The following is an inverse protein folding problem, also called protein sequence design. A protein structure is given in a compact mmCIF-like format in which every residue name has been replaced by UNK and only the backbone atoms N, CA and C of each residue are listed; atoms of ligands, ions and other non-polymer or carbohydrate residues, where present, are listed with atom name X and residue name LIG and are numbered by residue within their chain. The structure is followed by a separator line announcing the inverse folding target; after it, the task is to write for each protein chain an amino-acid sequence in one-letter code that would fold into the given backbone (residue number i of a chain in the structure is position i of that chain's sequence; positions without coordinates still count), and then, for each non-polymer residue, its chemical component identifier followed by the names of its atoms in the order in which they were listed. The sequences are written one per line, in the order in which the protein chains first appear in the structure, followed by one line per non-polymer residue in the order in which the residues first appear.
data_IF_707523032885
#
_entry.id   IF_707523032885
#
_cell.length_a   1.000
_cell.length_b   1.000
_cell.length_c   1.000
_cell.angle_alpha   90.00
_cell.angle_beta   90.00
_cell.angle_gamma   90.00
#
_symmetry.space_group_name_H-M   'P 1'
#
loop_
_entity.id
_entity.type
_entity.pdbx_description
1 polymer ?
#
# COMPACT_ATOMS: atom_id res chain seq x y z
N UNK A 1 -5.49 -13.85 -8.32
CA UNK A 1 -5.36 -12.80 -8.54
C UNK A 1 -4.48 -12.36 -9.13
N UNK A 2 -3.22 -12.72 -10.10
CA UNK A 2 -2.77 -12.22 -11.03
C UNK A 2 -3.57 -11.69 -12.28
N UNK A 3 -4.72 -12.37 -12.63
CA UNK A 3 -5.66 -11.73 -13.64
C UNK A 3 -6.46 -10.49 -13.00
N UNK A 4 -6.65 -10.69 -12.02
CA UNK A 4 -7.86 -10.02 -11.12
C UNK A 4 -6.81 -8.08 -11.06
N UNK A 5 -5.36 -8.49 -10.44
CA UNK A 5 -4.34 -7.54 -11.01
C UNK A 5 -4.22 -6.74 -12.19
N UNK A 6 -4.69 -7.78 -13.37
CA UNK A 6 -4.74 -6.93 -14.64
C UNK A 6 -5.32 -6.75 -15.16
N UNK A 7 -6.47 -7.36 -14.61
CA UNK A 7 -8.29 -6.43 -15.14
C UNK A 7 -8.14 -5.10 -14.04
N UNK A 8 -7.50 -4.97 -12.88
CA UNK A 8 -7.52 -3.74 -12.62
C UNK A 8 -6.72 -2.63 -12.95
N UNK A 9 -5.56 -3.24 -13.66
CA UNK A 9 -4.46 -2.50 -14.45
C UNK A 9 -4.86 -1.44 -15.24
N UNK A 10 -6.00 -2.82 -16.41
CA UNK A 10 -6.08 -2.22 -17.16
C UNK A 10 -7.46 -1.31 -17.15
N UNK A 11 -8.23 -1.26 -16.64
CA UNK A 11 -9.62 -0.29 -15.99
C UNK A 11 -8.85 1.17 -15.15
N UNK A 12 -7.69 1.30 -14.49
CA UNK A 12 -7.09 1.95 -14.35
C UNK A 12 -6.60 2.75 -15.57
N UNK A 13 -5.56 2.27 -16.31
CA UNK A 13 -4.99 2.95 -17.75
C UNK A 13 -6.54 3.77 -18.42
N UNK A 14 -7.53 2.64 -18.88
CA UNK A 14 -8.54 3.34 -19.59
C UNK A 14 -8.95 4.86 -18.97
N UNK A 15 -9.39 4.96 -17.79
CA UNK A 15 -9.61 5.68 -16.67
C UNK A 15 -8.90 6.82 -16.64
N UNK A 16 -7.53 6.72 -16.71
CA UNK A 16 -6.25 7.77 -16.45
C UNK A 16 -5.43 8.41 -16.90
N UNK A 17 -5.18 7.82 -18.32
CA UNK A 17 -4.14 7.49 -19.00
C UNK A 17 -4.87 8.39 -20.33
N UNK A 18 -4.59 9.58 -20.53
CA UNK A 18 -4.86 10.52 -21.58
C UNK A 18 -4.42 9.82 -23.27
N UNK A 19 -3.16 8.96 -23.31
CA UNK A 19 -2.82 8.55 -24.55
C UNK A 19 -3.64 7.07 -24.77
N UNK A 20 -3.48 6.59 -26.17
CA UNK A 20 -3.98 6.14 -27.26
C UNK A 20 -3.39 4.83 -26.26
N UNK A 21 -3.46 3.59 -26.15
CA UNK A 21 -2.78 2.31 -26.47
C UNK A 21 -3.34 0.71 -27.23
N UNK A 22 -2.51 0.08 -27.35
CA UNK A 22 -2.79 -0.68 -27.97
C UNK A 22 -3.11 -2.23 -27.15
N UNK A 23 -2.14 -2.59 -26.66
CA UNK A 23 -1.90 -3.56 -25.54
C UNK A 23 -1.15 -2.75 -24.12
N UNK A 24 -1.16 -3.88 -22.80
CA UNK A 24 -0.44 -3.29 -21.88
C UNK A 24 -0.12 -4.78 -21.35
N UNK A 25 1.08 -4.44 -20.20
CA UNK A 25 1.78 -5.86 -19.46
C UNK A 25 1.66 -5.71 -17.85
N UNK A 26 1.48 -6.23 -16.86
CA UNK A 26 1.72 -5.82 -15.79
C UNK A 26 3.17 -7.04 -15.45
N UNK A 27 4.17 -6.72 -15.36
CA UNK A 27 5.36 -7.45 -15.01
C UNK A 27 5.88 -6.99 -13.25
N UNK A 28 6.95 -8.22 -12.81
CA UNK A 28 7.15 -7.56 -11.29
C UNK A 28 8.81 -7.84 -11.29
N UNK A 29 9.46 -6.68 -10.81
CA UNK A 29 10.87 -6.57 -9.92
C UNK A 29 11.29 -7.94 -9.49
N UNK A 30 12.50 -8.16 -9.39
CA UNK A 30 12.66 -8.98 -8.18
C UNK A 30 12.67 -8.94 -6.63
N UNK A 31 11.90 -7.79 -6.38
CA UNK A 31 11.27 -7.61 -5.20
C UNK A 31 9.73 -7.50 -5.02
N UNK A 32 8.95 -7.83 -6.57
CA UNK A 32 7.82 -8.29 -6.82
C UNK A 32 6.94 -6.72 -6.34
N UNK A 33 7.52 -6.18 -6.90
CA UNK A 33 6.75 -4.79 -7.12
C UNK A 33 6.51 -4.77 -8.41
N UNK A 34 5.17 -4.52 -8.75
CA UNK A 34 4.44 -4.34 -9.62
C UNK A 34 4.77 -3.20 -11.03
N UNK A 35 4.92 -3.70 -12.22
CA UNK A 35 4.96 -2.42 -13.19
C UNK A 35 4.20 -3.13 -14.54
N UNK A 36 4.03 -1.55 -14.62
CA UNK A 36 2.71 -1.46 -15.99
C UNK A 36 3.77 -1.07 -17.22
N UNK A 37 3.74 -1.84 -18.19
CA UNK A 37 4.36 -1.71 -19.19
C UNK A 37 2.87 -1.44 -20.44
N UNK A 38 2.95 -0.46 -21.07
CA UNK A 38 1.87 0.17 -22.06
C UNK A 38 2.83 0.11 -23.18
N UNK A 39 1.99 -0.56 -24.42
CA UNK A 39 3.01 -0.79 -25.85
C UNK A 39 4.33 -1.06 -25.70
N UNK A 40 4.96 -1.73 -24.87
CA UNK A 40 6.51 -1.80 -24.22
C UNK A 40 7.13 -0.93 -23.79
N UNK A 41 6.58 0.13 -23.58
CA UNK A 41 7.07 0.93 -22.83
C UNK A 41 6.86 1.23 -21.18
N UNK A 42 7.57 1.97 -20.27
CA UNK A 42 7.18 2.11 -19.06
C UNK A 42 5.90 2.97 -19.07
N UNK A 43 5.13 2.61 -18.48
CA UNK A 43 3.76 3.37 -18.27
C UNK A 43 3.55 4.34 -16.11
N UNK A 44 1.96 4.49 -16.56
CA UNK A 44 1.97 4.49 -15.14
C UNK A 44 2.24 3.85 -13.70
N UNK A 45 2.66 4.41 -12.88
CA UNK A 45 3.04 3.97 -11.61
C UNK A 45 2.06 3.11 -11.11
N UNK A 46 1.64 1.86 -10.57
CA UNK A 46 0.85 1.03 -10.48
C UNK A 46 1.22 0.30 -9.01
N UNK A 47 -0.08 0.57 -7.73
CA UNK A 47 0.38 -0.65 -6.42
C UNK A 47 -1.27 -1.17 -6.65
N UNK A 48 -0.85 -2.59 -6.12
CA UNK A 48 -1.85 -3.25 -5.59
C UNK A 48 -2.15 -3.39 -3.95
N UNK A 49 -2.90 -3.59 -3.41
CA UNK A 49 -3.22 -4.43 -1.99
C UNK A 49 -4.09 -5.03 -1.91
N UNK A 50 -4.10 -6.35 -1.34
CA UNK A 50 -5.58 -7.05 -0.85
C UNK A 50 -5.95 -7.35 0.41
N UNK A 51 -7.03 -7.10 1.28
CA UNK A 51 -7.69 -6.80 2.69
C UNK A 51 -9.07 -6.91 2.42
N UNK A 52 -9.48 -7.47 3.50
CA UNK A 52 -10.78 -7.67 4.00
C UNK A 52 -11.25 -8.41 2.60
N UNK A 53 -10.57 -9.91 2.06
CA UNK A 53 -11.29 -9.87 1.03
C UNK A 53 -11.90 -9.55 -0.56
N UNK A 54 -10.77 -8.19 -0.68
CA UNK A 54 -11.49 -7.25 -1.69
C UNK A 54 -9.46 -7.17 -2.57
N UNK A 55 -9.41 -7.00 -3.52
CA UNK A 55 -8.30 -6.17 -3.93
C UNK A 55 -8.23 -4.84 -4.26
N UNK A 56 -7.47 -4.01 -3.92
CA UNK A 56 -7.27 -2.68 -4.05
C UNK A 56 -6.05 -2.37 -5.47
N UNK A 57 -6.54 -1.10 -5.75
CA UNK A 57 -5.61 -0.83 -6.67
C UNK A 57 -4.95 0.78 -6.98
N UNK A 58 -4.08 1.14 -7.04
CA UNK A 58 -3.81 2.43 -7.34
C UNK A 58 -2.95 2.83 -8.33
N UNK A 59 -3.04 3.61 -9.08
CA UNK A 59 -2.37 4.61 -10.24
C UNK A 59 -1.50 5.65 -9.88
N UNK A 60 -0.87 5.94 -10.10
CA UNK A 60 0.02 7.48 -10.16
C UNK A 60 0.54 8.09 -11.31
N UNK A 61 1.04 9.30 -11.95
CA UNK A 61 1.74 9.63 -12.70
C UNK A 61 3.13 8.81 -12.92
N UNK A 62 3.37 8.58 -14.51
CA UNK A 62 4.55 7.98 -14.70
C UNK A 62 5.72 8.42 -13.98
N UNK A 63 6.14 7.21 -13.69
CA UNK A 63 7.38 7.22 -12.74
C UNK A 63 7.33 7.94 -11.28
N UNK A 64 5.83 7.78 -10.73
CA UNK A 64 5.68 8.50 -9.48
C UNK A 64 5.50 7.35 -8.58
N UNK A 65 6.03 7.90 -7.16
CA UNK A 65 6.13 7.21 -6.20
C UNK A 65 4.65 6.39 -5.56
N UNK A 66 4.30 5.47 -5.69
CA UNK A 66 2.84 5.04 -5.60
C UNK A 66 2.72 4.01 -4.42
N UNK A 67 2.19 3.78 -3.07
CA UNK A 67 1.89 2.73 -2.29
C UNK A 67 0.89 2.57 -2.08
N UNK A 68 0.32 1.48 -1.88
CA UNK A 68 -1.11 1.28 -1.79
C UNK A 68 -1.35 0.05 -0.60
N UNK A 69 -1.64 0.01 0.55
CA UNK A 69 -1.89 -0.77 1.39
C UNK A 69 -3.23 -0.73 2.31
N UNK A 70 -4.36 -2.05 2.07
CA UNK A 70 -5.38 -2.24 3.16
C UNK A 70 -4.92 -3.67 4.22
N UNK A 71 -5.29 -3.06 5.59
CA UNK A 71 -5.12 -3.82 6.51
C UNK A 71 -6.18 -3.90 7.14
N UNK A 72 -6.48 -5.14 7.75
CA UNK A 72 -8.03 -4.92 8.58
C UNK A 72 -7.71 -5.16 9.96
N UNK A 73 -8.89 -4.91 10.81
CA UNK A 73 -8.49 -4.96 12.32
C UNK A 73 -8.20 -6.58 12.84
N UNK A 74 -9.09 -7.49 12.40
CA UNK A 74 -9.29 -8.70 11.98
C UNK A 74 -7.47 -9.03 11.96
N UNK A 75 -6.80 -8.88 11.14
CA UNK A 75 -5.71 -9.38 10.88
C UNK A 75 -4.20 -9.06 12.15
N UNK A 76 -4.70 -8.24 13.38
CA UNK A 76 -3.96 -7.44 14.48
C UNK A 76 -4.73 -7.98 15.92
N UNK A 77 -6.17 -9.08 15.81
CA UNK A 77 -6.44 -9.69 17.14
C UNK A 77 -5.67 -10.77 18.21
N UNK A 78 -5.79 -10.81 18.90
CA UNK A 78 -5.32 -11.50 19.66
C UNK A 78 -3.54 -11.37 20.37
N UNK A 79 -2.92 -11.81 20.97
CA UNK A 79 -1.73 -11.66 21.06
C UNK A 79 -0.79 -10.87 20.53
N UNK A 80 -1.26 -10.17 19.13
CA UNK A 80 -0.11 -9.64 18.54
C UNK A 80 0.82 -8.30 18.97
N UNK A 81 2.01 -8.53 18.72
CA UNK A 81 3.46 -8.18 19.27
C UNK A 81 3.14 -6.40 19.02
N UNK A 82 2.25 -5.62 19.05
CA UNK A 82 2.50 -4.07 18.52
C UNK A 82 3.98 -3.60 19.06
N UNK A 83 3.94 -3.72 20.56
CA UNK A 83 5.52 -2.77 20.69
C UNK A 83 6.86 -3.46 19.79
N UNK A 84 6.66 -4.55 19.21
CA UNK A 84 7.50 -5.05 17.90
C UNK A 84 7.68 -4.11 17.07
N UNK A 85 6.07 -3.82 16.48
CA UNK A 85 6.13 -3.14 15.09
C UNK A 85 6.19 -1.90 15.10
N UNK A 86 4.98 -1.72 16.42
CA UNK A 86 4.97 0.32 16.49
C UNK A 86 6.23 1.21 17.40
N UNK A 87 6.31 1.96 17.14
CA UNK A 87 7.09 3.19 18.41
C UNK A 87 6.06 3.53 19.05
N UNK A 88 6.12 3.56 20.65
CA UNK A 88 5.10 4.50 21.39
C UNK A 88 4.42 5.81 21.09
N UNK A 89 5.29 6.46 20.59
CA UNK A 89 4.74 7.63 19.88
C UNK A 89 3.26 7.69 18.89
N UNK A 90 3.86 6.74 18.15
CA UNK A 90 2.87 6.74 16.94
C UNK A 90 1.51 6.13 17.63
N UNK A 91 1.72 4.95 18.25
CA UNK A 91 1.22 3.94 19.02
C UNK A 91 -0.27 4.58 19.73
N UNK A 92 0.29 5.32 20.87
CA UNK A 92 -0.63 6.14 21.44
C UNK A 92 -1.45 7.11 20.61
N UNK A 93 -0.72 8.02 19.46
CA UNK A 93 -1.61 9.09 18.84
C UNK A 93 -2.45 8.09 18.09
N UNK A 94 -2.11 7.13 17.42
CA UNK A 94 -3.20 6.41 16.44
C UNK A 94 -4.23 5.80 17.62
N UNK A 95 -3.82 4.85 18.66
CA UNK A 95 -5.18 4.84 19.47
C UNK A 95 -5.98 6.02 20.02
N UNK A 96 -5.55 7.38 20.01
CA UNK A 96 -6.54 8.03 20.53
C UNK A 96 -7.26 8.60 19.18
N UNK A 97 -6.75 8.42 18.02
CA UNK A 97 -7.69 8.30 16.47
C UNK A 97 -8.88 7.27 16.57
N UNK A 98 -8.62 6.17 16.68
CA UNK A 98 -9.44 4.88 16.63
C UNK A 98 -10.53 4.72 18.00
N UNK A 99 -10.28 5.69 19.15
CA UNK A 99 -10.97 6.10 19.92
C UNK A 99 -10.78 4.58 21.09
N UNK A 100 -9.71 4.11 21.33
CA UNK A 100 -8.95 3.21 22.38
C UNK A 100 -8.93 1.99 21.32
N UNK A 101 -9.09 1.89 20.23
CA UNK A 101 -9.24 0.38 19.63
C UNK A 101 -7.95 -0.19 19.10
N UNK A 102 -7.27 -1.12 19.64
CA UNK A 102 -5.81 -1.33 19.32
C UNK A 102 -6.14 -2.38 17.91
N UNK A 103 -6.51 -2.86 17.70
CA UNK A 103 -6.72 -3.41 16.44
C UNK A 103 -6.88 -2.51 15.08
N UNK A 104 -7.98 -1.91 15.23
CA UNK A 104 -8.10 -0.77 13.99
C UNK A 104 -6.88 0.34 14.41
N UNK A 105 -6.23 1.06 15.43
CA UNK A 105 -5.15 1.64 15.62
C UNK A 105 -3.63 0.77 14.98
N UNK A 106 -3.94 -0.71 15.07
CA UNK A 106 -2.73 -1.05 14.25
C UNK A 106 -3.36 -0.71 13.00
N UNK A 107 -4.03 -1.55 12.50
CA UNK A 107 -4.59 -1.62 10.94
C UNK A 107 -4.28 0.22 10.15
N UNK A 108 -4.67 1.15 10.83
CA UNK A 108 -4.44 2.41 10.72
C UNK A 108 -2.89 2.69 10.42
N UNK A 109 -2.10 2.17 11.29
CA UNK A 109 -0.61 1.97 11.46
C UNK A 109 0.05 1.80 10.10
N UNK A 110 -0.37 0.08 10.45
CA UNK A 110 0.17 -0.63 9.40
C UNK A 110 -0.17 0.04 7.61
N UNK A 111 -1.16 0.06 7.33
CA UNK A 111 -1.42 0.54 6.33
C UNK A 111 -0.56 1.68 6.03
N UNK A 112 -0.42 2.43 6.54
CA UNK A 112 0.10 3.95 6.60
C UNK A 112 1.91 3.67 6.25
N UNK A 113 1.74 2.76 7.22
CA UNK A 113 3.64 2.56 6.92
C UNK A 113 4.10 1.30 5.78
N UNK A 114 3.32 0.14 5.47
CA UNK A 114 3.51 -0.37 4.04
C UNK A 114 2.91 0.24 3.07
N UNK A 115 2.21 1.37 3.11
CA UNK A 115 1.92 1.89 1.58
C UNK A 115 3.26 2.88 1.71
N UNK A 116 3.87 3.14 2.76
CA UNK A 116 5.46 4.17 2.51
C UNK A 116 6.78 3.36 2.36
N UNK A 117 6.39 2.19 2.40
CA UNK A 117 7.56 1.11 1.99
C UNK A 117 7.53 0.75 0.56
N UNK A 118 5.94 0.34 0.13
CA UNK A 118 5.07 -0.04 -1.31
C UNK A 118 5.99 0.88 -2.11
N UNK A 119 5.88 2.49 -1.84
CA UNK A 119 5.49 3.48 -2.32
C UNK A 119 7.10 3.88 -3.02
N UNK A 120 7.90 3.36 -2.24
CA UNK A 120 9.92 2.71 -2.53
C UNK A 120 10.09 1.60 -3.26
N UNK A 121 9.22 0.47 -3.44
CA UNK A 121 9.45 -0.64 -3.70
C UNK A 121 10.59 -1.70 -2.91
N UNK A 122 10.43 -1.33 -1.30
CA UNK A 122 11.21 -2.02 -0.47
C UNK A 122 10.61 -2.94 0.44
N UNK A 123 9.55 -2.61 0.67
CA UNK A 123 9.17 -2.84 1.58
C UNK A 123 9.61 -3.26 2.91
N UNK A 124 9.26 -4.07 3.69
CA UNK A 124 10.32 -3.81 5.07
C UNK A 124 11.83 -5.03 5.09
N UNK A 125 12.02 -4.91 3.90
CA UNK A 125 13.23 -6.19 3.80
C UNK A 125 14.32 -5.40 4.03
N UNK A 126 14.44 -4.02 3.82
CA UNK A 126 15.98 -3.33 4.55
C UNK A 126 15.84 -2.45 5.49
N UNK A 127 14.71 -2.31 6.50
CA UNK A 127 14.45 -2.09 7.50
C UNK A 127 12.82 -2.64 8.32
N UNK A 128 12.93 -2.60 10.24
CA UNK A 128 12.05 -3.06 10.20
C UNK A 128 10.69 -2.18 10.44
N UNK A 129 9.56 -2.56 10.78
CA UNK A 129 8.57 -0.94 10.37
C UNK A 129 8.69 -0.13 11.57
N UNK A 130 9.31 -0.47 12.77
CA UNK A 130 9.59 0.09 13.89
C UNK A 130 10.31 1.43 13.04
N UNK A 131 11.42 1.31 12.06
CA UNK A 131 12.23 2.33 12.05
C UNK A 131 11.81 3.57 11.06
N UNK A 132 10.31 3.39 10.77
CA UNK A 132 9.70 4.39 9.93
C UNK A 132 8.72 4.73 11.53
N UNK A 133 8.11 6.37 11.16
CA UNK A 133 7.42 6.89 11.91
C UNK A 133 6.47 7.44 11.35
N UNK A 134 4.68 7.25 11.90
CA UNK A 134 4.11 7.79 11.32
C UNK A 134 3.33 8.73 12.13
N UNK A 135 3.11 10.15 11.38
CA UNK A 135 3.00 11.65 12.77
C UNK A 135 1.79 11.74 11.80
N UNK A 136 0.36 11.92 12.37
CA UNK A 136 -0.80 12.52 11.98
C UNK A 136 -0.59 14.02 12.46
N UNK A 137 -0.51 14.63 11.07
CA UNK A 137 -0.98 16.48 11.39
C UNK A 137 -2.61 16.85 11.00
N UNK A 138 -3.17 17.33 12.06
CA UNK A 138 -4.38 18.03 12.26
C UNK A 138 -5.18 17.40 13.21
N UNK A 139 -6.78 18.29 13.69
CA UNK A 139 -7.17 18.05 14.51
C UNK A 139 -7.73 16.71 14.93
N UNK A 140 -6.96 15.71 16.39
CA UNK A 140 -8.13 15.72 17.43
C UNK A 140 -8.67 16.57 18.46
#
# INVERSE_FOLDING_TARGET
MQREKEFLAGLLLEQFWSGKFHNYTLIQDHLGRPHLLVDGRPGPSISFSWGAGRLYAASGPDQSWIGLDAASPEEFTGAYPYGRVFNLEEWQTSLVRTGGNPEEAAALLWSVKEAAVKAQGWGFRFFGPRRLRVEFIGLG
#
